data_IF_460591206406
#
_entry.id   IF_460591206406
#
_cell.length_a   1.000
_cell.length_b   1.000
_cell.length_c   1.000
_cell.angle_alpha   90.00
_cell.angle_beta   90.00
_cell.angle_gamma   90.00
#
_symmetry.space_group_name_H-M   'P 1'
#
loop_
_entity.id
_entity.type
_entity.pdbx_description
1 polymer ?
#
# COMPACT_ATOMS: atom_id res chain seq x y z
N UNK A 1 18.54 11.02 -12.97
CA UNK A 1 18.19 11.87 -11.62
C UNK A 1 17.64 10.82 -10.42
N UNK A 2 17.71 11.49 -9.50
CA UNK A 2 17.32 10.59 -8.14
C UNK A 2 15.85 11.09 -8.38
N UNK A 3 15.34 9.17 -8.09
CA UNK A 3 13.82 9.83 -7.69
C UNK A 3 13.58 9.21 -6.25
N UNK A 4 12.48 10.31 -5.79
CA UNK A 4 12.35 10.57 -4.18
C UNK A 4 11.55 9.11 -4.03
N UNK A 5 11.99 8.94 -2.57
CA UNK A 5 10.54 8.17 -1.90
C UNK A 5 9.06 8.74 -1.96
N UNK A 6 8.41 7.79 -2.14
CA UNK A 6 6.48 8.85 -2.24
C UNK A 6 5.62 7.55 -1.53
N UNK A 7 4.73 8.05 -1.64
CA UNK A 7 3.41 6.96 -0.86
C UNK A 7 2.74 6.22 -2.67
N UNK A 8 3.24 5.06 -2.40
CA UNK A 8 2.58 4.01 -3.40
C UNK A 8 1.27 3.80 -3.67
N UNK A 9 0.86 3.29 -2.47
CA UNK A 9 -0.80 3.16 -2.32
C UNK A 9 -1.42 3.41 -0.54
N UNK A 10 -2.09 3.47 -0.57
CA UNK A 10 -3.06 3.54 0.70
C UNK A 10 -4.41 2.91 0.64
N UNK A 11 -4.44 1.73 1.84
CA UNK A 11 -5.57 0.93 1.45
C UNK A 11 -6.32 1.26 2.99
N UNK A 12 -7.47 1.22 3.58
CA UNK A 12 -7.95 0.80 4.64
C UNK A 12 -8.58 -0.41 4.84
N UNK A 13 -9.16 -1.02 5.28
CA UNK A 13 -9.78 -2.35 5.41
C UNK A 13 -10.40 -2.71 6.23
N UNK A 14 -11.51 -3.74 7.09
CA UNK A 14 -11.56 -4.07 7.99
C UNK A 14 -12.38 -5.72 7.86
N UNK A 15 -11.70 -6.65 8.64
CA UNK A 15 -11.46 -7.67 8.02
C UNK A 15 -12.76 -8.40 8.28
N UNK A 16 -14.17 -7.59 9.05
CA UNK A 16 -15.37 -8.37 9.51
C UNK A 16 -16.52 -7.41 8.82
N UNK A 17 -16.39 -6.91 7.66
CA UNK A 17 -17.37 -6.68 6.90
C UNK A 17 -17.68 -7.62 5.89
N UNK A 18 -18.99 -7.82 5.68
CA UNK A 18 -19.44 -8.82 4.41
C UNK A 18 -19.93 -8.44 3.06
N UNK A 19 -20.10 -8.93 2.23
CA UNK A 19 -20.08 -8.33 0.47
C UNK A 19 -21.66 -7.90 0.54
N UNK A 20 -21.41 -6.94 0.03
CA UNK A 20 -23.00 -6.38 -0.14
C UNK A 20 -24.12 -7.67 -1.76
N UNK A 21 -25.10 -7.58 -1.78
CA UNK A 21 -25.73 -8.13 -2.75
C UNK A 21 -24.94 -7.97 -4.34
N UNK A 22 -24.96 -6.24 -4.49
CA UNK A 22 -24.17 -6.20 -5.69
C UNK A 22 -22.51 -6.69 -5.78
N UNK A 23 -21.91 -7.27 -4.92
CA UNK A 23 -20.86 -7.53 -4.65
C UNK A 23 -20.56 -9.10 -5.11
N UNK A 24 -21.50 -9.74 -4.58
CA UNK A 24 -21.74 -10.91 -4.72
C UNK A 24 -22.29 -11.75 -6.10
N UNK A 25 -22.59 -10.48 -6.99
CA UNK A 25 -23.40 -10.81 -8.23
C UNK A 25 -22.46 -10.45 -8.96
N UNK A 26 -21.35 -9.30 -8.74
CA UNK A 26 -20.14 -9.33 -9.68
C UNK A 26 -19.16 -10.09 -9.91
N UNK A 27 -18.59 -10.93 -8.88
CA UNK A 27 -17.89 -11.35 -8.43
C UNK A 27 -17.38 -12.73 -9.16
N UNK A 28 -16.33 -13.11 -9.84
CA UNK A 28 -16.48 -14.40 -10.75
C UNK A 28 -16.37 -15.42 -9.43
N UNK A 29 -15.81 -15.20 -8.17
CA UNK A 29 -15.56 -16.26 -7.11
C UNK A 29 -15.91 -15.42 -6.11
N UNK A 30 -16.75 -16.26 -5.16
CA UNK A 30 -17.86 -16.19 -4.06
C UNK A 30 -16.09 -15.31 -2.73
N UNK A 31 -15.25 -15.92 -2.58
CA UNK A 31 -13.92 -15.74 -1.91
C UNK A 31 -13.20 -14.04 -1.87
N UNK A 32 -13.51 -13.79 -3.37
CA UNK A 32 -12.69 -12.83 -4.14
C UNK A 32 -14.30 -11.87 -3.77
N UNK A 33 -15.22 -12.03 -3.41
CA UNK A 33 -16.30 -11.07 -3.12
C UNK A 33 -15.86 -10.38 -1.90
N UNK A 34 -15.95 -11.53 -0.86
CA UNK A 34 -15.25 -11.03 0.83
C UNK A 34 -13.91 -10.11 0.90
N UNK A 35 -13.21 -10.80 -0.01
CA UNK A 35 -12.16 -9.95 -0.20
C UNK A 35 -12.02 -8.72 -0.45
N UNK A 36 -12.72 -8.18 -1.45
CA UNK A 36 -13.25 -7.04 -2.18
C UNK A 36 -13.98 -6.08 -0.84
N UNK A 37 -15.01 -6.57 -0.38
CA UNK A 37 -15.63 -6.33 0.30
C UNK A 37 -15.46 -5.96 2.29
N UNK A 38 -14.01 -6.21 2.48
CA UNK A 38 -12.98 -6.00 3.56
C UNK A 38 -12.24 -4.62 3.35
N UNK A 39 -12.13 -4.17 1.40
CA UNK A 39 -11.33 -3.21 1.77
C UNK A 39 -12.83 -1.95 1.48
N UNK A 40 -11.86 -0.70 2.29
CA UNK A 40 -13.15 0.48 2.18
C UNK A 40 -12.84 1.80 1.25
N UNK A 41 -11.72 1.72 1.65
CA UNK A 41 -10.95 3.09 1.06
C UNK A 41 -9.42 1.89 0.35
N UNK A 42 -8.96 2.57 -1.48
CA UNK A 42 -7.73 2.28 -1.58
C UNK A 42 -7.59 3.64 -2.69
N UNK A 43 -6.41 3.67 -2.31
CA UNK A 43 -5.43 4.68 -3.46
C UNK A 43 -4.50 4.27 -3.79
N UNK A 44 -3.95 4.91 -4.81
CA UNK A 44 -2.78 4.31 -5.28
C UNK A 44 -2.17 5.56 -6.47
N UNK A 45 -0.60 6.22 -6.30
CA UNK A 45 -0.52 7.27 -7.41
C UNK A 45 -0.69 6.73 -8.85
N UNK A 46 -0.09 5.44 -8.80
CA UNK A 46 -1.01 5.26 -10.31
C UNK A 46 -2.14 6.00 -10.89
N UNK A 47 -2.53 5.83 -12.04
CA UNK A 47 -3.87 6.61 -12.79
C UNK A 47 -5.19 5.76 -12.22
N UNK A 48 -4.04 4.11 -12.86
CA UNK A 48 -5.30 2.70 -12.95
C UNK A 48 -4.78 1.65 -12.05
N UNK A 49 -5.24 0.86 -10.90
CA UNK A 49 -5.16 -0.19 -10.93
C UNK A 49 -5.93 -0.93 -10.32
N UNK A 50 -5.52 -2.31 -11.09
CA UNK A 50 -6.76 -3.59 -11.36
C UNK A 50 -6.99 -3.66 -10.16
N UNK A 51 -8.05 -4.67 -9.79
CA UNK A 51 -8.99 -5.21 -8.84
C UNK A 51 -7.46 -5.98 -8.15
N UNK A 52 -7.29 -7.12 -9.14
CA UNK A 52 -6.22 -8.31 -8.55
C UNK A 52 -4.88 -7.49 -7.94
N UNK A 53 -4.22 -6.31 -8.26
CA UNK A 53 -3.75 -5.75 -7.94
C UNK A 53 -3.80 -5.34 -6.13
N UNK A 54 -4.79 -4.72 -6.30
CA UNK A 54 -5.30 -4.37 -5.28
C UNK A 54 -5.76 -5.22 -3.86
N UNK A 55 -5.87 -6.44 -4.36
CA UNK A 55 -6.44 -7.63 -3.64
C UNK A 55 -5.20 -8.41 -3.04
N UNK A 56 -4.35 -8.22 -3.93
CA UNK A 56 -3.23 -8.76 -3.57
C UNK A 56 -2.29 -8.33 -2.66
N UNK A 57 -2.28 -7.02 -2.80
CA UNK A 57 -2.10 -6.03 -1.96
C UNK A 57 -2.23 -5.88 -0.76
N UNK A 58 -3.33 -5.86 -0.29
CA UNK A 58 -4.07 -6.30 0.39
C UNK A 58 -3.93 -7.86 1.41
N UNK A 59 -4.57 -8.53 0.42
CA UNK A 59 -4.22 -10.03 1.07
C UNK A 59 -2.85 -10.38 1.70
N UNK A 60 -1.78 -10.14 1.22
CA UNK A 60 -0.77 -10.05 1.65
C UNK A 60 -0.37 -8.90 3.22
N UNK A 61 -1.07 -8.08 3.14
CA UNK A 61 -0.80 -7.37 4.38
C UNK A 61 -1.91 -8.14 5.59
N UNK A 62 -2.92 -8.31 5.11
CA UNK A 62 -3.73 -8.88 6.22
C UNK A 62 -3.00 -10.65 6.73
N UNK A 63 -2.47 -11.60 5.61
CA UNK A 63 -1.96 -12.38 5.57
C UNK A 63 -0.52 -12.67 6.68
N UNK A 64 0.27 -11.14 6.50
CA UNK A 64 1.20 -11.04 7.46
C UNK A 64 0.65 -10.54 9.09
N UNK A 65 -0.01 -9.84 8.95
CA UNK A 65 -0.96 -9.50 10.47
C UNK A 65 -1.40 -10.85 10.95
N UNK A 66 -1.73 -11.30 10.42
CA UNK A 66 -2.79 -12.81 10.64
C UNK A 66 -1.67 -14.00 11.24
N UNK A 67 -0.30 -13.88 10.50
CA UNK A 67 0.66 -14.21 10.63
C UNK A 67 1.45 -13.61 12.21
N UNK A 68 1.74 -12.63 12.14
CA UNK A 68 2.58 -12.43 13.22
C UNK A 68 1.17 -12.42 15.02
N UNK A 69 0.55 -12.44 14.43
CA UNK A 69 -0.72 -12.73 15.79
C UNK A 69 -0.58 -14.19 16.20
N UNK A 70 -0.17 -15.20 15.22
CA UNK A 70 0.38 -16.36 15.54
C UNK A 70 1.43 -16.68 16.68
N UNK A 71 2.27 -15.36 16.45
CA UNK A 71 3.46 -15.14 17.64
C UNK A 71 2.80 -14.14 18.80
N UNK A 72 2.16 -13.11 18.39
CA UNK A 72 2.07 -11.77 19.34
C UNK A 72 0.48 -12.23 19.39
N UNK A 73 -0.44 -12.08 20.71
CA UNK A 73 -1.81 -12.08 20.57
C UNK A 73 -2.96 -11.34 20.09
N UNK A 74 -2.21 -9.92 20.26
CA UNK A 74 -2.71 -8.79 19.31
C UNK A 74 -1.78 -8.13 18.73
N UNK A 75 -1.37 -8.14 17.96
CA UNK A 75 -0.61 -7.38 17.13
C UNK A 75 -1.09 -6.00 16.44
N UNK A 76 -0.61 -4.66 16.64
CA UNK A 76 -1.08 -3.74 16.26
C UNK A 76 -0.97 -3.24 15.79
N UNK A 77 0.94 -3.56 14.77
CA UNK A 77 0.96 -3.18 14.03
C UNK A 77 1.90 -4.61 13.14
N UNK A 78 1.91 -3.64 11.69
CA UNK A 78 3.80 -4.87 11.05
C UNK A 78 3.80 -4.20 10.16
N UNK A 79 5.78 -3.78 10.14
CA UNK A 79 6.01 -3.29 9.45
C UNK A 79 7.03 -4.70 8.45
N UNK A 80 7.26 -4.25 6.83
CA UNK A 80 7.73 -5.06 6.52
C UNK A 80 8.66 -3.90 5.53
N UNK A 81 10.17 -4.19 5.28
CA UNK A 81 11.05 -4.22 4.60
C UNK A 81 11.64 -4.78 3.35
N UNK A 82 11.94 -4.16 2.67
CA UNK A 82 12.07 -4.78 0.85
C UNK A 82 13.24 -3.90 0.94
N UNK A 83 14.15 -4.71 -0.33
CA UNK A 83 15.03 -3.75 -1.21
C UNK A 83 14.36 -2.25 -1.94
N UNK A 84 13.34 -2.49 -2.36
CA UNK A 84 12.19 -0.73 -2.85
C UNK A 84 11.23 -0.59 -1.71
N UNK A 85 11.03 -1.43 -0.83
CA UNK A 85 9.57 -0.83 -0.21
C UNK A 85 9.78 -0.77 0.98
N UNK A 86 9.27 -0.11 1.93
CA UNK A 86 8.68 -0.53 3.38
C UNK A 86 6.79 -0.40 2.99
N UNK A 87 6.38 -0.95 3.98
CA UNK A 87 5.11 -1.56 3.89
C UNK A 87 4.91 -1.43 5.43
N UNK A 88 3.93 -0.98 5.81
CA UNK A 88 3.28 -0.49 7.38
C UNK A 88 2.24 -0.43 7.07
N UNK A 89 1.64 -1.39 8.40
CA UNK A 89 0.25 -1.67 8.43
C UNK A 89 -0.09 -1.72 10.26
N UNK A 90 -0.74 -1.02 10.70
CA UNK A 90 -1.45 -0.67 11.40
C UNK A 90 -2.76 -0.62 11.95
N UNK A 91 -3.41 -0.99 13.20
CA UNK A 91 -4.78 -0.77 13.55
C UNK A 91 -4.97 0.19 14.35
N UNK A 92 -5.71 1.60 13.89
CA UNK A 92 -5.77 2.80 14.50
C UNK A 92 -7.01 2.71 15.30
N UNK A 93 -8.16 1.79 15.01
CA UNK A 93 -9.21 1.03 15.88
C UNK A 93 -9.79 -0.30 15.87
N UNK A 94 -10.04 -0.83 16.85
CA UNK A 94 -10.45 -1.95 16.81
C UNK A 94 -11.39 -2.49 15.28
N UNK A 95 -11.07 -3.69 14.74
CA UNK A 95 -11.53 -4.15 13.40
C UNK A 95 -10.50 -3.32 12.40
N UNK A 96 -10.27 -2.05 12.54
CA UNK A 96 -9.85 -1.49 10.56
C UNK A 96 -8.47 -1.37 11.06
N UNK A 97 -7.68 -1.42 9.76
CA UNK A 97 -6.62 -1.58 9.05
C UNK A 97 -6.13 -0.44 8.39
N UNK A 98 -4.85 0.14 8.63
CA UNK A 98 -4.71 0.94 8.15
C UNK A 98 -3.37 0.14 7.04
N UNK A 99 -3.21 0.35 5.84
CA UNK A 99 -1.89 -0.31 5.50
C UNK A 99 -1.50 0.60 4.10
N UNK A 100 -0.10 1.17 4.25
CA UNK A 100 0.53 2.40 3.37
C UNK A 100 1.94 1.34 3.19
N UNK A 101 1.72 1.41 1.68
CA UNK A 101 3.16 0.72 0.80
C UNK A 101 4.13 2.07 0.65
N UNK A 102 5.28 2.51 0.55
CA UNK A 102 5.90 3.27 0.02
C UNK A 102 7.64 3.19 -0.41
N UNK A 103 7.68 3.67 -1.85
CA UNK A 103 8.82 3.36 -2.65
C UNK A 103 10.04 4.12 -1.98
N UNK A 104 11.30 3.43 -2.32
CA UNK A 104 12.40 3.80 -1.41
C UNK A 104 12.95 5.15 -2.40
N UNK A 105 13.71 5.98 -2.00
CA UNK A 105 14.26 6.67 -3.11
C UNK A 105 15.33 5.50 -3.78
N UNK A 106 15.53 6.02 -5.08
CA UNK A 106 16.36 4.96 -5.77
C UNK A 106 17.26 6.43 -6.87
N UNK A 107 18.93 5.77 -6.91
CA UNK A 107 19.67 6.65 -7.58
C UNK A 107 19.94 5.55 -8.34
N UNK A 108 20.43 5.79 -10.18
CA UNK A 108 20.73 5.27 -11.21
C UNK A 108 22.23 5.09 -10.46
N UNK A 109 22.46 3.93 -10.78
CA UNK A 109 24.21 3.24 -10.93
C UNK A 109 24.75 4.13 -11.82
N UNK A 110 25.73 4.72 -11.76
CA UNK A 110 26.86 5.08 -13.29
C UNK A 110 27.31 4.03 -13.49
N UNK A 111 26.96 3.64 -14.93
CA UNK A 111 27.31 2.43 -15.60
C UNK A 111 28.83 2.55 -15.90
N UNK A 112 29.52 1.66 -14.99
CA UNK A 112 30.93 1.40 -15.36
C UNK A 112 31.19 0.49 -16.89
N UNK A 113 31.79 1.69 -17.57
CA UNK A 113 32.38 0.86 -18.88
C UNK A 113 33.53 -0.01 -18.34
N UNK A 114 33.35 -1.35 -18.31
CA UNK A 114 33.90 -2.60 -18.26
C UNK A 114 34.28 -2.94 -19.72
N UNK A 115 35.09 -2.94 -20.39
CA UNK A 115 35.59 -3.31 -21.83
C UNK A 115 34.70 -5.12 -21.99
N UNK A 116 34.33 -4.70 -23.31
CA UNK A 116 34.35 -6.03 -24.09
C UNK A 116 35.69 -7.51 -23.68
N UNK A 117 34.59 -8.17 -23.71
CA UNK A 117 35.13 -9.77 -24.15
C UNK A 117 33.93 -10.30 -24.13
N UNK A 118 33.45 -11.24 -25.79
CA UNK A 118 32.47 -11.82 -25.99
C UNK A 118 33.35 -13.35 -25.64
N UNK A 119 32.11 -14.02 -24.96
CA UNK A 119 31.93 -15.33 -25.78
C UNK A 119 30.84 -16.31 -25.09
N UNK A 120 29.97 -17.23 -26.05
CA UNK A 120 28.45 -17.59 -25.43
C UNK A 120 28.16 -18.86 -24.63
N UNK A 121 27.17 -18.78 -24.07
CA UNK A 121 26.22 -19.79 -24.23
C UNK A 121 25.10 -19.77 -23.96
N UNK A 122 23.69 -20.25 -24.36
CA UNK A 122 22.76 -21.62 -24.00
C UNK A 122 21.41 -20.47 -23.46
N UNK A 123 20.34 -20.88 -24.26
CA UNK A 123 18.50 -21.46 -24.11
C UNK A 123 18.53 -21.20 -22.32
N UNK A 124 17.74 -20.58 -21.92
CA UNK A 124 16.17 -21.13 -21.74
C UNK A 124 15.00 -20.56 -21.40
N UNK A 125 13.73 -20.39 -21.73
CA UNK A 125 12.34 -20.24 -21.32
C UNK A 125 11.86 -18.93 -20.60
N UNK A 126 11.30 -18.28 -22.02
CA UNK A 126 10.28 -17.32 -20.94
C UNK A 126 9.38 -17.62 -20.56
N UNK A 127 9.46 -16.79 -19.32
CA UNK A 127 8.41 -16.45 -18.38
C UNK A 127 7.83 -15.22 -18.81
N UNK A 128 6.32 -15.06 -18.53
CA UNK A 128 5.79 -14.02 -19.09
C UNK A 128 6.19 -12.31 -18.33
N UNK A 129 5.90 -11.54 -19.06
CA UNK A 129 6.66 -10.39 -18.96
C UNK A 129 6.23 -9.75 -18.11
N UNK A 130 6.57 -9.27 -16.84
CA UNK A 130 6.36 -8.11 -16.23
C UNK A 130 6.59 -6.78 -16.61
N UNK A 131 5.17 -6.09 -17.07
CA UNK A 131 5.46 -5.02 -17.84
C UNK A 131 5.73 -3.51 -17.41
N UNK A 132 6.73 -3.28 -16.26
CA UNK A 132 7.40 -1.92 -16.16
C UNK A 132 7.79 -1.11 -16.92
N UNK A 133 6.86 -1.12 -17.97
CA UNK A 133 7.32 -0.10 -19.24
C UNK A 133 7.09 1.63 -18.83
N UNK A 134 8.50 2.11 -18.20
CA UNK A 134 8.47 2.99 -18.16
C UNK A 134 10.59 2.88 -18.01
N UNK A 135 11.11 3.29 -19.34
CA UNK A 135 12.19 3.06 -20.04
C UNK A 135 13.04 3.38 -18.99
N UNK A 136 13.86 2.68 -18.83
CA UNK A 136 15.57 3.24 -18.27
C UNK A 136 16.35 1.60 -17.75
N UNK A 137 16.84 0.71 -18.92
CA UNK A 137 17.92 -0.60 -18.66
C UNK A 137 18.76 -0.20 -17.43
N UNK A 138 18.74 0.61 -16.79
CA UNK A 138 19.45 1.07 -15.91
C UNK A 138 19.85 0.02 -14.06
N UNK A 139 20.70 -0.39 -13.69
CA UNK A 139 20.15 -1.03 -12.35
C UNK A 139 20.54 0.66 -11.33
N UNK A 140 19.20 0.32 -10.50
CA UNK A 140 19.19 1.07 -9.81
C UNK A 140 20.03 0.58 -7.82
N UNK A 141 20.22 2.08 -7.31
CA UNK A 141 20.60 1.29 -6.21
C UNK A 141 19.84 2.16 -4.99
N UNK A 142 18.78 1.66 -3.99
CA UNK A 142 18.26 2.30 -3.02
C UNK A 142 18.70 2.46 -1.72
N UNK A 143 18.10 3.85 -1.40
CA UNK A 143 18.87 4.21 0.19
C UNK A 143 17.53 4.13 1.20
N UNK A 144 17.67 3.13 2.44
CA UNK A 144 16.78 3.00 2.99
C UNK A 144 16.79 4.07 4.32
N UNK A 145 16.59 5.15 3.94
CA UNK A 145 16.22 6.22 4.92
C UNK A 145 14.94 6.59 5.60
N UNK A 146 13.82 6.02 5.33
CA UNK A 146 13.09 5.86 5.66
C UNK A 146 12.47 5.68 6.95
N UNK A 147 12.18 6.43 8.01
CA UNK A 147 11.95 5.03 9.42
C UNK A 147 10.45 5.18 9.59
N UNK A 148 10.27 3.77 10.13
CA UNK A 148 8.89 3.21 10.46
C UNK A 148 8.12 4.09 11.41
N UNK A 149 9.15 4.43 12.66
CA UNK A 149 8.25 5.33 13.45
C UNK A 149 7.56 6.65 13.09
N UNK A 150 8.37 7.10 12.62
CA UNK A 150 8.15 9.01 11.83
C UNK A 150 7.01 8.75 10.89
N UNK A 151 6.88 7.66 10.09
CA UNK A 151 5.96 7.07 8.81
C UNK A 151 4.54 7.04 9.00
N UNK A 152 4.72 5.97 10.65
CA UNK A 152 3.54 5.57 11.60
C UNK A 152 2.70 6.63 12.01
N UNK A 153 3.61 7.94 12.54
CA UNK A 153 2.90 8.58 13.26
C UNK A 153 2.35 9.73 12.65
N UNK A 154 3.22 9.82 11.43
CA UNK A 154 2.26 10.57 9.95
C UNK A 154 0.92 9.83 9.71
N UNK A 155 0.85 8.65 9.82
CA UNK A 155 -0.03 7.92 9.46
C UNK A 155 -1.71 8.16 10.15
N UNK A 156 -0.86 7.84 11.39
CA UNK A 156 -2.22 8.01 13.02
C UNK A 156 -2.50 9.18 12.93
N UNK A 157 -1.47 10.49 12.92
CA UNK A 157 -2.07 11.59 12.53
C UNK A 157 -3.16 12.08 11.85
N UNK A 158 -2.79 11.15 10.64
CA UNK A 158 -4.06 11.51 9.54
C UNK A 158 -4.86 10.98 9.94
N UNK A 159 -5.12 9.83 10.53
CA UNK A 159 -6.49 8.92 11.34
C UNK A 159 -6.87 10.40 12.55
N UNK A 160 -6.27 10.30 13.00
CA UNK A 160 -6.58 11.55 14.35
C UNK A 160 -7.37 12.82 13.57
N UNK A 161 -6.82 13.52 12.41
CA UNK A 161 -7.28 14.80 11.79
C UNK A 161 -8.73 13.92 11.42
N UNK A 162 -8.75 13.12 10.83
CA UNK A 162 -10.05 12.50 9.46
C UNK A 162 -10.92 12.11 11.37
N UNK A 163 -10.43 11.35 12.08
CA UNK A 163 -11.49 11.59 13.22
C UNK A 163 -11.70 12.59 13.89
N UNK A 164 -11.42 13.99 14.02
CA UNK A 164 -11.75 14.68 14.84
C UNK A 164 -12.68 15.20 13.87
N UNK A 165 -12.84 15.65 12.31
CA UNK A 165 -13.49 16.24 11.45
C UNK A 165 -14.81 15.18 11.17
N UNK A 166 -14.59 14.16 11.28
CA UNK A 166 -15.53 13.07 10.85
C UNK A 166 -16.36 12.06 11.66
N UNK A 167 -15.54 11.93 12.84
CA UNK A 167 -15.95 10.30 13.69
C UNK A 167 -15.11 9.41 13.72
N UNK A 168 -15.18 8.64 14.35
CA UNK A 168 -14.18 7.10 13.94
C UNK A 168 -15.16 6.34 13.04
N UNK A 169 -14.37 5.38 12.37
CA UNK A 169 -14.39 4.73 11.14
C UNK A 169 -16.20 3.85 11.58
N UNK A 170 -16.03 3.14 12.50
CA UNK A 170 -16.94 2.53 13.20
C UNK A 170 -17.95 3.46 13.53
N UNK A 171 -18.20 4.40 14.30
CA UNK A 171 -18.88 5.28 14.42
C UNK A 171 -19.98 6.12 12.85
N UNK A 172 -18.90 6.32 11.87
CA UNK A 172 -19.57 6.76 10.78
C UNK A 172 -19.94 5.75 10.12
N UNK A 173 -19.59 4.05 10.18
CA UNK A 173 -20.48 2.56 9.58
C UNK A 173 -21.72 2.51 10.30
N UNK A 174 -21.61 2.71 11.33
CA UNK A 174 -22.65 3.11 11.87
C UNK A 174 -24.04 3.96 12.19
N UNK A 175 -24.04 5.30 11.88
CA UNK A 175 -24.84 6.13 11.84
C UNK A 175 -24.91 6.63 10.08
N UNK A 176 -23.83 6.34 9.38
CA UNK A 176 -24.10 6.83 8.21
C UNK A 176 -23.85 5.72 7.29
N UNK A 177 -23.86 4.55 7.15
CA UNK A 177 -23.92 3.33 6.57
C UNK A 177 -22.46 3.34 5.62
N UNK A 178 -22.43 2.05 4.95
CA UNK A 178 -20.81 1.91 4.64
C UNK A 178 -20.34 2.72 3.17
N UNK A 179 -21.56 3.21 2.36
CA UNK A 179 -21.74 3.97 1.33
C UNK A 179 -21.36 5.78 1.86
N UNK A 180 -21.77 5.82 2.93
CA UNK A 180 -21.65 6.87 3.62
C UNK A 180 -20.15 7.23 4.41
N UNK A 181 -19.71 6.03 4.78
CA UNK A 181 -18.44 6.21 5.22
C UNK A 181 -17.26 5.66 3.60
N UNK A 182 -17.48 5.07 3.06
CA UNK A 182 -16.40 5.09 1.90
C UNK A 182 -15.99 6.56 1.68
N UNK A 183 -17.18 6.74 1.33
CA UNK A 183 -17.05 8.19 0.43
C UNK A 183 -17.13 9.43 1.80
N UNK A 184 -16.62 9.54 3.16
CA UNK A 184 -16.13 10.24 3.79
C UNK A 184 -14.47 9.97 3.80
N UNK A 185 -14.04 9.11 3.54
CA UNK A 185 -12.93 7.95 3.41
C UNK A 185 -12.21 8.79 2.37
N UNK A 186 -13.18 8.78 0.71
CA UNK A 186 -13.02 9.38 -0.60
C UNK A 186 -12.55 10.78 -0.71
N UNK A 187 -12.91 11.42 0.21
CA UNK A 187 -13.10 13.03 -0.09
C UNK A 187 -11.74 13.21 0.96
N UNK A 188 -11.30 12.52 2.50
CA UNK A 188 -10.39 12.93 2.82
C UNK A 188 -8.99 12.16 2.70
N UNK A 189 -8.72 10.97 2.62
CA UNK A 189 -7.87 10.37 1.97
C UNK A 189 -6.99 10.39 0.85
N UNK A 190 -8.06 10.87 -0.06
CA UNK A 190 -7.58 10.93 -1.69
C UNK A 190 -6.78 12.59 -1.94
N UNK A 191 -7.22 13.25 -0.85
CA UNK A 191 -5.98 14.69 -1.03
C UNK A 191 -5.42 14.62 0.43
N UNK A 192 -5.34 14.04 1.62
CA UNK A 192 -4.35 13.67 2.33
C UNK A 192 -3.07 12.91 1.31
N UNK A 193 -3.34 11.81 1.13
CA UNK A 193 -2.18 11.18 0.36
C UNK A 193 -1.54 11.30 -0.46
N UNK A 194 -2.22 12.19 -1.36
CA UNK A 194 -1.72 13.26 -2.35
C UNK A 194 -0.90 14.37 -2.31
N UNK A 195 -0.63 14.84 -0.55
CA UNK A 195 0.38 15.58 0.13
C UNK A 195 1.25 15.08 0.32
N UNK A 196 1.67 13.67 -0.04
CA UNK A 196 2.32 12.74 0.62
C UNK A 196 4.17 12.68 -0.36
N UNK A 197 4.26 13.55 -0.70
CA UNK A 197 5.70 13.94 -1.25
C UNK A 197 6.72 13.98 0.01
N UNK A 198 7.76 12.71 0.17
CA UNK A 198 8.63 12.32 0.97
C UNK A 198 9.49 13.01 -0.02
N UNK A 199 10.26 13.89 -0.79
CA UNK A 199 10.92 14.52 -1.31
C UNK A 199 11.18 15.82 -0.29
N UNK A 200 10.71 16.52 0.37
CA UNK A 200 10.83 17.04 1.76
C UNK A 200 11.41 16.87 2.79
N UNK A 201 12.25 16.60 3.03
CA UNK A 201 13.31 16.87 4.15
C UNK A 201 12.87 18.31 4.41
N UNK A 202 12.03 18.92 5.03
CA UNK A 202 11.09 20.21 6.01
C UNK A 202 12.53 19.97 6.87
N UNK A 203 13.32 21.05 6.96
CA UNK A 203 14.43 21.35 8.22
C UNK A 203 13.09 21.91 8.88
N UNK A 204 12.77 21.15 10.19
CA UNK A 204 11.99 22.57 10.91
C UNK A 204 12.15 23.08 11.32
#
# INVERSE_FOLDING_TARGET
MALPSHLTHLAIYNTTLLPTAAQLQSAEDSDDAYEQAHIVFYSCQERTVSRDRMLRQVGLAKALVNFAGMFHPLPTETNVHSQKKRLITFSPEPDWWIHAGFDLERIPKPVSDKGKTKEKEKKEKEKPPDRDKTGEKGEWEYKDELDDEVLKARLTRGYEEFKLLHGSFSEILHTKDRPGLERALERFFTVWASKWDLTTLTPF
#
